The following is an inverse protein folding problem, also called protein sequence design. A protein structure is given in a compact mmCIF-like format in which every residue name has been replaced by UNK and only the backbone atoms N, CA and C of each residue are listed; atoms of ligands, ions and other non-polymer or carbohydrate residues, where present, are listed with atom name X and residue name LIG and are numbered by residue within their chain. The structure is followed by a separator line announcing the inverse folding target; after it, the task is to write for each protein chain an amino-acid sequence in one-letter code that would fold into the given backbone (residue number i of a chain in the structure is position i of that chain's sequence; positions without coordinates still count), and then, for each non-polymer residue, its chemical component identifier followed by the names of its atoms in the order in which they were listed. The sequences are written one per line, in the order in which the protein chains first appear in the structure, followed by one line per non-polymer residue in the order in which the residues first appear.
data_IF_783303505053
#
_entry.id   IF_783303505053
#
_cell.length_a   1.000
_cell.length_b   1.000
_cell.length_c   1.000
_cell.angle_alpha   90.00
_cell.angle_beta   90.00
_cell.angle_gamma   90.00
#
_symmetry.space_group_name_H-M   'P 1'
#
loop_
_entity.id
_entity.type
_entity.pdbx_description
1 polymer ?
#
# COMPACT_ATOMS: atom_id res chain seq x y z
N UNK A 1 -7.10 -3.42 12.25
CA UNK A 1 -7.86 -4.75 12.73
C UNK A 1 -6.70 -5.93 12.60
N UNK A 2 -7.06 -6.56 13.59
CA UNK A 2 -5.46 -7.96 14.07
C UNK A 2 -6.40 -9.44 13.54
N UNK A 3 -5.84 -9.78 12.69
CA UNK A 3 -5.76 -11.29 11.51
C UNK A 3 -4.83 -12.16 12.45
N UNK A 4 -5.58 -13.29 12.44
CA UNK A 4 -4.87 -14.39 12.94
C UNK A 4 -4.52 -14.84 11.68
N UNK A 5 -3.05 -15.10 11.53
CA UNK A 5 -2.45 -16.13 10.02
C UNK A 5 -3.15 -17.22 9.74
N UNK A 6 -3.20 -18.12 10.33
CA UNK A 6 -3.11 -19.37 10.96
C UNK A 6 -4.72 -19.52 10.62
N UNK A 7 -5.71 -18.79 10.57
CA UNK A 7 -7.03 -19.03 10.41
C UNK A 7 -7.32 -18.45 9.07
N UNK A 8 -6.73 -17.72 8.15
CA UNK A 8 -6.91 -17.99 6.58
C UNK A 8 -6.86 -19.14 6.01
N UNK A 9 -7.84 -19.30 5.06
CA UNK A 9 -8.06 -20.33 4.89
C UNK A 9 -8.29 -19.85 3.02
N UNK A 10 -8.70 -21.26 2.34
CA UNK A 10 -8.24 -20.98 1.01
C UNK A 10 -10.00 -20.05 0.59
N UNK A 11 -10.90 -19.97 1.44
CA UNK A 11 -12.09 -18.99 1.51
C UNK A 11 -11.60 -17.50 2.08
N UNK A 12 -11.66 -16.27 0.47
CA UNK A 12 -11.36 -15.28 0.75
C UNK A 12 -11.98 -14.57 2.29
N UNK A 13 -10.71 -13.77 2.92
CA UNK A 13 -11.61 -12.99 4.49
C UNK A 13 -11.40 -12.06 3.73
N UNK A 14 -12.75 -11.47 3.24
CA UNK A 14 -13.06 -10.13 3.00
C UNK A 14 -12.75 -8.85 4.70
N UNK A 15 -12.21 -7.74 4.04
CA UNK A 15 -11.88 -6.40 4.50
C UNK A 15 -12.14 -5.52 4.20
N UNK A 16 -12.61 -4.43 5.01
CA UNK A 16 -12.43 -2.78 4.32
C UNK A 16 -12.19 -2.00 5.80
N UNK A 17 -11.33 -1.49 5.82
CA UNK A 17 -10.75 -0.53 6.48
C UNK A 17 -10.84 1.19 5.86
N UNK A 18 -10.50 2.22 6.64
CA UNK A 18 -10.30 3.45 6.39
C UNK A 18 -9.54 4.32 7.44
N UNK A 19 -8.63 5.41 6.51
CA UNK A 19 -7.66 5.94 7.45
C UNK A 19 -7.38 6.92 6.62
N UNK A 20 -7.26 8.15 7.34
CA UNK A 20 -6.50 9.42 6.67
C UNK A 20 -7.11 9.94 5.06
N UNK A 21 -8.75 9.54 4.74
CA UNK A 21 -9.45 9.77 3.49
C UNK A 21 -8.83 8.50 2.68
N UNK A 22 -8.26 7.48 2.84
CA UNK A 22 -8.35 6.20 2.25
C UNK A 22 -9.04 5.50 2.33
N UNK A 23 -10.16 4.60 1.87
CA UNK A 23 -10.41 3.31 1.67
C UNK A 23 -9.74 2.35 1.14
N UNK A 24 -9.61 1.41 2.50
CA UNK A 24 -8.65 0.14 2.23
C UNK A 24 -9.98 -0.98 1.67
N UNK A 25 -9.87 -1.59 0.96
CA UNK A 25 -10.61 -3.07 0.45
C UNK A 25 -9.92 -4.22 0.18
N UNK A 26 -10.38 -5.52 0.22
CA UNK A 26 -9.48 -6.44 0.07
C UNK A 26 -10.31 -7.38 0.29
N UNK A 27 -9.52 -8.62 0.26
CA UNK A 27 -9.16 -9.77 0.84
C UNK A 27 -8.03 -10.80 1.28
N UNK A 28 -7.70 -11.16 2.46
CA UNK A 28 -6.87 -12.44 2.45
C UNK A 28 -6.83 -13.90 2.14
N UNK A 29 -6.46 -14.72 1.34
CA UNK A 29 -6.36 -15.82 1.16
C UNK A 29 -5.29 -16.66 1.54
N UNK A 30 -5.51 -18.21 2.20
CA UNK A 30 -4.21 -18.96 2.07
C UNK A 30 -3.80 -18.98 0.59
N UNK A 31 -2.52 -18.73 0.38
CA UNK A 31 -1.57 -19.33 -1.06
C UNK A 31 -0.54 -20.44 -0.55
N UNK A 32 0.19 -20.72 -0.23
CA UNK A 32 1.17 -21.69 -0.18
C UNK A 32 2.05 -21.90 1.37
N UNK A 33 2.03 -23.00 1.76
CA UNK A 33 2.72 -23.28 3.04
C UNK A 33 2.36 -21.97 4.41
N UNK A 34 3.21 -20.75 4.26
CA UNK A 34 2.81 -19.97 5.71
C UNK A 34 2.72 -18.82 5.14
N UNK A 35 2.50 -19.13 3.62
CA UNK A 35 2.41 -17.56 2.99
C UNK A 35 0.93 -17.23 2.42
N UNK A 36 0.28 -16.27 3.19
CA UNK A 36 -1.00 -15.19 2.84
C UNK A 36 -1.24 -14.67 1.76
N UNK A 37 -2.38 -14.54 0.94
CA UNK A 37 -2.49 -13.36 -0.41
C UNK A 37 -3.10 -12.69 0.43
N UNK A 38 -2.64 -11.26 0.29
CA UNK A 38 -3.34 -9.93 0.37
C UNK A 38 -3.56 -9.52 -1.21
N UNK A 39 -4.99 -9.07 -1.12
CA UNK A 39 -5.65 -8.39 -2.61
C UNK A 39 -6.41 -7.31 -1.96
N UNK A 40 -6.04 -6.17 -2.64
CA UNK A 40 -6.55 -4.94 -2.11
C UNK A 40 -6.35 -3.32 -3.10
N UNK A 41 -8.01 -3.02 -3.47
CA UNK A 41 -7.74 -1.60 -4.03
C UNK A 41 -7.72 -0.47 -2.18
N UNK A 42 -6.96 0.62 -2.98
CA UNK A 42 -6.63 1.89 -2.06
C UNK A 42 -7.57 3.08 -2.89
N UNK A 43 -8.32 3.75 -2.38
CA UNK A 43 -9.28 4.70 -3.42
C UNK A 43 -9.38 5.75 -2.27
N UNK A 44 -9.36 6.98 -2.29
CA UNK A 44 -9.09 7.82 -1.88
C UNK A 44 -8.79 9.42 -1.98
N UNK A 45 -8.20 10.49 -1.09
CA UNK A 45 -7.79 11.71 -1.65
C UNK A 45 -6.85 12.00 -0.36
N UNK A 46 -5.49 12.13 -0.53
CA UNK A 46 -4.83 11.99 0.82
C UNK A 46 -4.09 13.76 0.33
N UNK A 47 -4.25 14.39 1.98
CA UNK A 47 -4.01 15.92 2.17
C UNK A 47 -2.17 15.91 1.70
N UNK A 48 -1.34 16.25 0.94
CA UNK A 48 0.46 16.55 0.48
C UNK A 48 0.98 17.65 0.80
N UNK A 49 2.22 17.79 1.15
CA UNK A 49 2.28 19.13 0.74
C UNK A 49 3.36 18.95 -0.14
N UNK A 50 3.56 20.26 -1.38
CA UNK A 50 4.59 20.23 -2.46
C UNK A 50 5.88 20.20 -2.40
N UNK A 51 6.87 19.47 -2.90
CA UNK A 51 8.03 19.15 -2.27
C UNK A 51 8.81 20.51 -3.21
N UNK A 52 8.55 20.70 -4.42
CA UNK A 52 9.24 22.12 -5.11
C UNK A 52 8.58 23.73 -4.12
N UNK A 53 7.53 23.64 -3.85
CA UNK A 53 6.77 25.02 -3.43
C UNK A 53 6.63 25.22 -1.72
N UNK A 54 6.11 24.08 -1.39
CA UNK A 54 5.77 23.69 0.04
C UNK A 54 4.63 24.52 0.20
N UNK A 55 3.36 24.29 -0.89
CA UNK A 55 2.30 24.35 -0.67
C UNK A 55 1.20 23.11 -0.66
N UNK A 56 0.02 23.39 0.37
CA UNK A 56 -0.61 22.08 0.20
C UNK A 56 -1.92 21.61 -0.95
N UNK A 57 -1.55 20.67 -1.05
CA UNK A 57 -2.78 20.50 -2.07
C UNK A 57 -2.93 18.79 -1.62
N UNK A 58 -4.36 18.33 -2.62
CA UNK A 58 -5.01 16.91 -2.68
C UNK A 58 -4.78 16.74 -4.13
N UNK A 59 -4.48 15.21 -3.48
CA UNK A 59 -4.14 14.27 -4.56
C UNK A 59 -5.49 13.27 -4.30
N UNK A 60 -5.65 12.75 -5.20
CA UNK A 60 -6.08 11.57 -5.75
C UNK A 60 -5.57 10.41 -5.73
N UNK A 61 -5.94 9.28 -4.30
CA UNK A 61 -5.63 8.14 -4.62
C UNK A 61 -6.52 6.67 -5.49
N UNK A 62 -6.20 5.91 -6.08
CA UNK A 62 -6.46 4.93 -7.13
C UNK A 62 -5.57 4.00 -7.28
N UNK A 63 -4.86 3.23 -6.23
CA UNK A 63 -3.76 2.01 -6.38
C UNK A 63 -4.44 0.94 -5.88
N UNK A 64 -3.79 -0.14 -6.62
CA UNK A 64 -3.83 -1.37 -5.96
C UNK A 64 -2.58 -2.34 -5.42
N UNK A 65 -2.81 -2.82 -4.15
CA UNK A 65 -2.09 -3.23 -3.20
C UNK A 65 -2.16 -4.81 -3.25
N UNK A 66 -1.32 -5.57 -3.99
CA UNK A 66 -0.91 -6.85 -3.59
C UNK A 66 0.43 -7.24 -3.31
N UNK A 67 0.54 -8.35 -2.36
CA UNK A 67 2.09 -8.84 -1.48
C UNK A 67 1.25 -9.64 -0.69
N UNK A 68 2.35 -10.77 -0.55
CA UNK A 68 2.52 -12.03 0.20
C UNK A 68 2.78 -11.48 1.81
N UNK A 69 1.86 -12.24 2.30
CA UNK A 69 2.14 -12.12 4.11
C UNK A 69 2.76 -13.42 4.62
N UNK A 70 4.17 -13.54 5.41
CA UNK A 70 4.30 -14.91 6.09
C UNK A 70 4.21 -14.82 7.46
N UNK A 71 3.47 -16.12 7.78
CA UNK A 71 3.83 -17.03 9.47
C UNK A 71 5.26 -16.87 9.62
N UNK A 72 5.80 -16.20 9.54
CA UNK A 72 7.33 -16.29 10.37
C UNK A 72 8.58 -15.46 8.95
N UNK A 73 9.37 -16.30 9.31
CA UNK A 73 11.14 -16.02 8.22
C UNK A 73 10.90 -16.74 6.80
N UNK A 74 10.41 -15.73 6.11
CA UNK A 74 10.24 -16.27 4.44
C UNK A 74 12.30 -16.25 4.06
N UNK A 75 11.57 -17.30 3.15
CA UNK A 75 13.38 -17.61 2.39
C UNK A 75 13.15 -17.15 1.16
N UNK A 76 13.74 -16.05 0.25
CA UNK A 76 13.13 -15.47 -0.46
C UNK A 76 14.37 -17.16 -1.30
N UNK A 77 13.62 -17.65 -2.66
CA UNK A 77 13.70 -18.53 -3.31
C UNK A 77 14.12 -18.29 -4.74
N UNK A 78 13.67 -17.07 -5.16
CA UNK A 78 13.67 -16.49 -6.19
C UNK A 78 12.00 -16.69 -7.62
N UNK A 79 11.13 -17.44 -6.85
CA UNK A 79 10.37 -18.08 -7.36
C UNK A 79 9.05 -16.99 -7.36
N UNK A 80 9.13 -16.07 -6.46
CA UNK A 80 7.53 -15.25 -6.21
C UNK A 80 8.46 -13.43 -7.11
N UNK A 81 7.26 -12.97 -7.63
CA UNK A 81 7.60 -11.59 -8.44
C UNK A 81 6.61 -10.61 -7.17
N UNK A 82 6.04 -10.98 -6.19
CA UNK A 82 5.68 -10.40 -5.13
C UNK A 82 6.55 -10.43 -4.00
N UNK A 83 5.76 -8.77 -3.40
CA UNK A 83 6.83 -8.73 -1.98
C UNK A 83 6.20 -9.30 -0.72
N UNK A 84 7.03 -10.12 -0.24
CA UNK A 84 6.92 -10.67 1.23
C UNK A 84 7.09 -9.66 2.80
N UNK A 85 5.93 -9.43 3.49
CA UNK A 85 5.95 -8.83 4.49
C UNK A 85 5.78 -10.35 5.69
N UNK A 86 6.92 -10.29 6.51
CA UNK A 86 7.16 -11.30 7.58
C UNK A 86 6.53 -10.77 8.89
N UNK A 87 5.39 -11.55 9.31
CA UNK A 87 4.99 -11.46 10.84
C UNK A 87 5.67 -12.62 11.89
N UNK A 88 6.19 -11.89 12.85
CA UNK A 88 6.86 -12.58 13.64
C UNK A 88 5.60 -13.29 15.16
N UNK A 89 5.14 -12.63 15.11
CA UNK A 89 3.37 -13.05 16.14
C UNK A 89 2.41 -13.98 15.53
N UNK A 90 2.43 -14.67 14.46
CA UNK A 90 1.42 -14.75 13.29
C UNK A 90 0.13 -14.37 13.61
N UNK A 91 0.39 -12.73 13.67
CA UNK A 91 -0.89 -12.07 13.42
C UNK A 91 -0.45 -11.12 12.02
N UNK A 92 -1.20 -10.35 11.92
CA UNK A 92 -1.27 -8.96 11.15
C UNK A 92 -2.33 -7.75 11.53
N UNK A 93 -1.55 -7.00 11.74
CA UNK A 93 -2.18 -6.07 12.13
C UNK A 93 -2.64 -4.94 10.45
N UNK A 94 -4.04 -5.06 10.17
CA UNK A 94 -4.25 -4.19 9.03
C UNK A 94 -4.52 -2.75 8.90
N UNK A 95 -4.72 -2.39 10.08
CA UNK A 95 -4.80 -1.22 10.33
C UNK A 95 -2.95 0.04 9.84
N UNK A 96 -2.43 -1.04 10.42
CA UNK A 96 -0.38 -1.06 10.74
C UNK A 96 0.17 -0.97 9.40
N UNK A 97 -0.63 -2.26 8.52
CA UNK A 97 -0.58 -2.09 6.93
C UNK A 97 -1.08 -0.89 5.87
N UNK A 98 -2.43 -0.92 5.97
CA UNK A 98 -2.32 0.78 5.49
C UNK A 98 -2.16 2.08 6.18
N UNK A 99 -1.52 2.22 6.60
CA UNK A 99 -0.69 3.30 7.44
C UNK A 99 0.23 3.07 6.75
N UNK A 100 1.31 1.94 6.77
CA UNK A 100 2.50 1.89 6.28
C UNK A 100 2.23 1.76 4.46
N UNK A 101 1.31 1.82 4.24
CA UNK A 101 0.96 1.91 3.02
C UNK A 101 0.96 3.33 2.43
N UNK A 102 0.16 4.11 3.11
CA UNK A 102 -0.29 5.73 2.84
C UNK A 102 1.16 6.64 3.52
N UNK A 103 2.05 6.04 4.18
CA UNK A 103 3.50 6.44 4.39
C UNK A 103 4.29 5.95 3.43
N UNK A 104 4.52 5.21 3.00
CA UNK A 104 4.85 5.08 1.34
C UNK A 104 5.09 5.89 0.42
N UNK A 105 3.56 6.38 0.14
CA UNK A 105 2.79 7.04 -0.96
C UNK A 105 3.24 8.39 -0.52
N UNK A 106 2.97 8.69 1.15
CA UNK A 106 3.70 10.23 0.75
C UNK A 106 4.81 10.45 0.97
N UNK A 107 5.95 9.26 1.71
CA UNK A 107 7.48 9.85 1.13
C UNK A 107 7.79 9.49 -0.38
N UNK A 108 7.07 9.80 -1.84
CA UNK A 108 7.31 9.79 -2.80
C UNK A 108 7.41 11.47 -3.18
N UNK A 109 8.10 11.16 -4.01
CA UNK A 109 7.93 13.11 -4.84
C UNK A 109 6.62 13.47 -5.47
N UNK A 110 6.45 14.19 -4.75
CA UNK A 110 4.73 14.80 -4.85
C UNK A 110 4.90 16.48 -5.07
N UNK A 111 4.63 16.97 -6.34
CA UNK A 111 4.25 18.40 -6.76
C UNK A 111 3.00 18.63 -6.97
N UNK A 112 2.95 19.73 -6.94
CA UNK A 112 1.12 20.58 -7.52
C UNK A 112 1.59 20.35 -8.17
N UNK A 113 -0.09 21.09 -8.98
CA UNK A 113 -0.32 21.21 -10.82
C UNK A 113 0.89 22.88 -10.68
N UNK A 114 0.42 23.28 -10.04
CA UNK A 114 1.40 24.39 -10.44
C UNK A 114 2.53 24.21 -10.76
N UNK A 115 3.69 23.72 -9.75
CA UNK A 115 4.99 23.29 -10.55
C UNK A 115 5.23 22.59 -11.60
N UNK A 116 4.03 21.57 -11.28
CA UNK A 116 4.55 20.29 -12.62
C UNK A 116 4.40 21.52 -14.16
N UNK A 117 3.05 22.42 -14.24
CA UNK A 117 3.23 23.32 -15.63
C UNK A 117 4.61 24.05 -15.70
N UNK A 118 5.27 24.44 -14.72
CA UNK A 118 6.31 25.46 -15.10
C UNK A 118 7.47 24.38 -15.22
N UNK A 119 7.75 23.08 -14.79
CA UNK A 119 8.69 22.25 -15.57
C UNK A 119 8.66 22.10 -17.51
N UNK A 120 7.20 22.25 -17.58
CA UNK A 120 6.84 21.76 -18.93
C UNK A 120 7.08 23.02 -19.84
N UNK A 121 7.30 24.02 -19.32
CA UNK A 121 7.73 25.19 -20.12
C UNK A 121 9.35 25.38 -20.59
N UNK A 122 10.13 24.24 -19.76
CA UNK A 122 11.35 24.52 -19.68
C UNK A 122 12.00 23.39 -20.74
N UNK A 123 11.62 22.66 -20.70
CA UNK A 123 11.71 21.54 -22.02
C UNK A 123 11.62 21.81 -23.30
N UNK A 124 11.34 23.22 -23.50
CA UNK A 124 11.04 24.00 -24.83
C UNK A 124 12.32 24.44 -25.46
N UNK A 125 13.22 24.74 -25.04
CA UNK A 125 14.65 25.13 -25.35
C UNK A 125 15.69 24.61 -25.29
N UNK A 126 16.06 23.37 -25.81
CA UNK A 126 17.47 22.71 -26.55
C UNK A 126 17.20 22.23 -27.70
#
# INVERSE_FOLDING_TARGET
MKVVLRKVTSTPLDFLLEADGVSFKGYLEYYKGKLIFLHADMEGSLELQCDVCGDDFCMSLSEKVEFLISDGLYHDDGSLDLDVVESFDGQVDMEELLHSEIELIKSDYHSCEACKKENSVTERVF
#
